data_IF_103191078231
#
_entry.id   IF_103191078231
#
_cell.length_a   1.000
_cell.length_b   1.000
_cell.length_c   1.000
_cell.angle_alpha   90.00
_cell.angle_beta   90.00
_cell.angle_gamma   90.00
#
_symmetry.space_group_name_H-M   'P 1'
#
loop_
_entity.id
_entity.type
_entity.pdbx_description
1 polymer ?
#
# COMPACT_ATOMS: atom_id res chain seq x y z
N UNK A 1 4.66 -5.39 19.19
CA UNK A 1 3.58 -4.53 18.52
C UNK A 1 4.06 -2.68 18.28
N UNK A 2 3.63 -2.37 17.34
CA UNK A 2 4.42 -1.14 17.45
C UNK A 2 2.78 0.37 16.79
N UNK A 3 1.89 -0.62 17.04
CA UNK A 3 0.32 -0.08 16.79
C UNK A 3 0.10 1.43 17.15
N UNK A 4 -0.01 2.43 16.63
CA UNK A 4 -0.16 3.45 16.88
C UNK A 4 0.60 4.05 17.94
N UNK A 5 1.99 4.07 17.15
CA UNK A 5 3.00 4.05 18.02
C UNK A 5 3.29 5.86 18.35
N UNK A 6 3.06 6.59 17.26
CA UNK A 6 3.12 7.86 17.04
C UNK A 6 1.97 8.92 15.55
N UNK A 7 0.51 7.35 15.81
CA UNK A 7 -0.54 7.97 14.87
C UNK A 7 -0.65 9.31 15.22
N UNK A 8 -1.07 10.22 14.24
CA UNK A 8 -2.07 11.08 14.11
C UNK A 8 -1.32 12.62 15.03
N UNK A 9 0.39 12.19 14.79
CA UNK A 9 1.04 13.60 15.26
C UNK A 9 0.82 14.72 14.14
N UNK A 10 -0.13 14.97 14.21
CA UNK A 10 -0.01 15.61 12.58
C UNK A 10 0.42 17.26 12.99
N UNK A 11 1.32 17.69 13.93
CA UNK A 11 2.64 18.36 13.69
C UNK A 11 3.75 18.26 14.11
N UNK A 12 4.26 16.95 13.85
CA UNK A 12 5.07 16.15 13.86
C UNK A 12 5.91 16.24 12.51
N UNK A 13 7.07 17.34 12.54
CA UNK A 13 7.59 17.92 11.17
C UNK A 13 9.16 16.69 11.73
N UNK A 14 9.99 15.99 12.38
CA UNK A 14 10.72 15.70 11.93
C UNK A 14 11.00 14.29 13.25
N UNK A 15 11.00 12.74 12.66
CA UNK A 15 10.84 11.45 13.56
C UNK A 15 12.57 11.12 13.24
N UNK A 16 13.35 10.68 13.91
CA UNK A 16 14.53 9.83 14.08
C UNK A 16 13.94 8.28 14.62
N UNK A 17 14.03 7.52 13.98
CA UNK A 17 13.28 5.82 14.76
C UNK A 17 14.45 4.40 13.77
N UNK A 18 16.13 5.19 13.72
CA UNK A 18 17.51 4.68 13.31
C UNK A 18 17.81 3.69 14.42
N UNK A 19 17.11 3.93 15.91
CA UNK A 19 17.53 2.86 16.95
C UNK A 19 16.93 1.92 17.37
N UNK A 20 15.51 1.93 16.60
CA UNK A 20 14.49 1.19 16.80
C UNK A 20 14.74 -0.26 16.58
N UNK A 21 14.56 -1.75 17.33
CA UNK A 21 14.55 -2.54 17.43
C UNK A 21 12.75 -3.51 16.81
N UNK A 22 12.64 -3.08 15.49
CA UNK A 22 11.55 -3.60 15.40
C UNK A 22 11.74 -5.31 14.84
N UNK A 23 12.99 -6.08 15.27
CA UNK A 23 12.71 -7.66 14.54
C UNK A 23 11.95 -8.53 15.36
N UNK A 24 11.17 -7.85 16.38
CA UNK A 24 10.33 -9.00 17.40
C UNK A 24 8.42 -8.09 17.02
N UNK A 25 8.29 -7.07 16.04
CA UNK A 25 6.88 -6.66 15.97
C UNK A 25 6.53 -7.25 14.79
N UNK A 26 5.05 -7.84 15.23
CA UNK A 26 4.37 -8.88 14.76
C UNK A 26 3.35 -7.94 13.85
N UNK A 27 3.07 -6.48 14.60
CA UNK A 27 1.63 -5.15 14.48
C UNK A 27 2.23 -3.87 14.18
N UNK A 28 2.25 -3.44 12.96
CA UNK A 28 2.17 -2.07 12.51
C UNK A 28 1.36 -1.30 12.19
N UNK A 29 0.11 -1.81 12.81
CA UNK A 29 -0.63 -1.34 12.43
C UNK A 29 -0.99 0.13 12.85
N UNK A 30 -1.20 1.16 11.75
CA UNK A 30 -1.38 2.80 11.69
C UNK A 30 -0.41 3.56 12.71
N UNK A 31 1.32 2.75 12.78
CA UNK A 31 2.21 3.25 13.44
C UNK A 31 2.56 4.37 13.60
N UNK A 32 2.93 4.77 11.80
CA UNK A 32 2.78 6.71 11.95
C UNK A 32 1.89 7.11 11.22
N UNK A 33 0.78 6.94 11.22
CA UNK A 33 -0.65 7.48 10.14
C UNK A 33 -1.06 8.63 10.95
N UNK A 34 -1.40 9.45 9.92
CA UNK A 34 -1.66 11.01 9.95
C UNK A 34 -0.63 11.88 10.54
N UNK A 35 0.40 11.79 10.50
CA UNK A 35 1.82 12.70 10.95
C UNK A 35 2.24 13.32 9.59
N UNK A 36 0.98 14.37 9.34
CA UNK A 36 0.64 15.32 8.37
C UNK A 36 1.93 15.98 8.16
N UNK A 37 2.23 16.27 9.26
CA UNK A 37 3.53 17.19 8.80
C UNK A 37 5.09 16.70 8.42
N UNK A 38 5.07 15.57 8.68
CA UNK A 38 6.38 14.65 8.62
C UNK A 38 6.91 14.97 7.47
N UNK A 39 8.05 15.54 6.70
CA UNK A 39 8.45 15.93 5.40
C UNK A 39 9.71 14.48 5.11
N UNK A 40 10.36 13.87 6.58
CA UNK A 40 11.04 12.50 5.32
C UNK A 40 11.00 11.48 7.24
N UNK A 41 10.86 10.00 6.60
CA UNK A 41 10.72 8.97 7.13
C UNK A 41 11.98 7.95 7.04
N UNK A 42 12.55 7.84 7.36
CA UNK A 42 13.84 6.55 7.55
C UNK A 42 13.41 5.95 7.90
N UNK A 43 13.13 4.54 7.28
CA UNK A 43 12.40 2.83 7.71
C UNK A 43 13.50 2.28 7.68
N UNK A 44 14.49 2.29 6.92
CA UNK A 44 15.98 1.26 6.18
C UNK A 44 16.61 0.38 7.41
N UNK A 45 16.25 1.01 9.02
CA UNK A 45 16.53 -0.13 9.77
C UNK A 45 15.46 -1.10 9.65
N UNK A 46 14.50 -1.30 9.57
CA UNK A 46 13.49 -1.84 10.20
C UNK A 46 13.34 -3.30 9.72
N UNK A 47 13.72 -3.99 10.36
CA UNK A 47 13.28 -5.41 9.92
C UNK A 47 12.13 -5.76 10.39
N UNK A 48 10.79 -6.54 9.10
CA UNK A 48 9.33 -6.61 9.21
C UNK A 48 9.39 -7.82 9.03
N UNK A 49 10.23 -8.83 9.12
CA UNK A 49 10.39 -10.67 8.60
C UNK A 49 8.99 -10.81 9.46
N UNK A 50 8.72 -10.48 10.65
CA UNK A 50 7.47 -10.80 11.42
C UNK A 50 6.53 -10.26 11.78
N UNK A 51 6.30 -8.93 10.63
CA UNK A 51 5.26 -8.21 10.62
C UNK A 51 4.10 -8.81 10.24
N UNK A 52 2.40 -8.94 10.96
CA UNK A 52 1.59 -10.03 10.12
C UNK A 52 0.68 -8.69 9.67
N UNK A 53 0.70 -7.47 10.57
CA UNK A 53 -0.42 -6.90 10.30
C UNK A 53 0.10 -4.71 10.11
N UNK A 54 0.03 -4.72 8.62
CA UNK A 54 0.36 -3.36 8.11
C UNK A 54 -0.72 -2.22 7.98
N UNK A 55 -1.77 -2.23 8.49
CA UNK A 55 -3.04 -1.81 8.45
C UNK A 55 -2.78 -0.22 8.57
N UNK A 56 -2.88 0.48 7.73
CA UNK A 56 -2.33 2.01 7.40
C UNK A 56 -1.24 2.29 8.12
N UNK A 57 -0.01 1.79 8.13
CA UNK A 57 1.19 1.61 8.64
C UNK A 57 1.71 3.60 8.43
N UNK A 58 1.68 3.25 6.77
CA UNK A 58 2.19 4.97 6.37
C UNK A 58 0.93 6.07 5.71
N UNK A 59 0.00 5.32 6.36
CA UNK A 59 -1.53 6.53 5.77
C UNK A 59 -1.47 8.02 6.07
N UNK A 60 -1.86 8.80 5.29
CA UNK A 60 -1.47 10.86 5.64
C UNK A 60 -0.23 10.68 5.92
N UNK A 61 1.03 10.80 5.20
CA UNK A 61 2.00 10.77 5.41
C UNK A 61 2.08 11.96 4.82
N UNK A 62 1.43 13.04 4.48
CA UNK A 62 0.80 14.09 3.34
C UNK A 62 2.29 15.06 2.43
N UNK A 63 3.30 15.19 3.34
CA UNK A 63 4.41 16.26 2.75
C UNK A 63 5.41 15.06 2.56
N UNK A 64 5.23 13.58 2.94
CA UNK A 64 6.84 12.89 2.44
C UNK A 64 6.89 12.34 0.40
N UNK A 65 8.02 12.71 0.28
CA UNK A 65 7.76 12.81 -1.24
C UNK A 65 8.55 11.04 -1.80
N UNK A 66 9.12 10.57 -0.74
CA UNK A 66 9.85 8.96 -1.11
C UNK A 66 9.62 8.31 0.25
N UNK A 67 9.16 7.45 0.41
CA UNK A 67 9.57 5.96 1.45
C UNK A 67 10.25 5.08 0.34
N UNK A 68 11.25 4.81 1.34
CA UNK A 68 12.23 3.42 1.11
C UNK A 68 11.41 2.50 1.39
N UNK A 69 10.82 1.07 0.99
CA UNK A 69 10.04 0.46 1.76
C UNK A 69 10.80 -1.40 0.90
N UNK A 70 11.31 -0.73 -0.10
CA UNK A 70 12.06 -1.80 -0.87
C UNK A 70 12.55 -3.16 -0.15
N UNK A 71 13.25 -3.02 0.70
CA UNK A 71 13.77 -4.00 1.43
C UNK A 71 12.81 -4.65 2.68
N UNK A 72 11.32 -4.10 2.73
CA UNK A 72 10.67 -5.13 3.59
C UNK A 72 10.02 -6.10 3.29
N UNK A 73 10.59 -7.43 4.35
CA UNK A 73 10.01 -8.82 4.13
C UNK A 73 8.49 -8.68 4.46
N UNK A 74 7.66 -8.70 3.39
CA UNK A 74 6.37 -9.03 3.51
C UNK A 74 5.77 -10.47 4.08
N UNK A 75 6.45 -11.15 3.74
CA UNK A 75 5.87 -13.16 3.47
C UNK A 75 5.09 -13.50 4.79
N UNK A 76 5.07 -12.76 5.95
CA UNK A 76 4.18 -12.68 6.76
C UNK A 76 3.08 -11.72 7.37
N UNK A 77 2.59 -11.27 5.76
CA UNK A 77 1.75 -10.25 6.11
C UNK A 77 0.36 -10.90 5.33
N UNK A 78 -0.84 -10.67 5.81
CA UNK A 78 -1.82 -10.54 6.49
C UNK A 78 -2.75 -9.65 5.85
N UNK A 79 -2.00 -8.29 6.23
CA UNK A 79 -3.17 -7.35 6.06
C UNK A 79 -2.21 -6.24 5.60
N UNK A 80 -2.49 -5.72 4.51
CA UNK A 80 -1.80 -4.53 4.14
C UNK A 80 -3.21 -2.86 3.35
N UNK A 81 -4.48 -3.24 4.31
CA UNK A 81 -5.63 -2.30 4.04
C UNK A 81 -5.01 -0.99 4.26
N UNK A 82 -5.16 -0.23 3.56
CA UNK A 82 -4.51 1.47 3.67
C UNK A 82 -3.23 2.01 4.18
N UNK A 83 -2.10 0.88 3.93
CA UNK A 83 -1.07 0.89 4.17
C UNK A 83 -0.26 2.19 4.13
N UNK A 84 -0.74 2.74 2.26
CA UNK A 84 0.20 3.89 1.95
C UNK A 84 -1.31 5.04 1.57
N UNK A 85 -2.81 4.61 2.06
CA UNK A 85 -3.36 5.78 1.79
C UNK A 85 -3.18 7.15 2.18
N UNK A 86 -3.54 8.11 1.19
CA UNK A 86 -3.64 9.40 1.80
C UNK A 86 -2.15 9.91 1.43
N UNK A 87 -1.06 9.41 0.83
CA UNK A 87 -0.04 9.89 0.73
C UNK A 87 0.23 10.82 -0.53
N UNK A 88 -0.29 12.00 -0.45
CA UNK A 88 -0.43 12.77 -1.81
C UNK A 88 0.72 13.53 -2.51
N UNK A 89 1.81 13.58 -1.81
CA UNK A 89 3.20 14.12 -2.24
C UNK A 89 3.89 12.98 -2.45
N UNK A 90 4.02 11.87 -2.33
CA UNK A 90 4.57 10.53 -2.62
C UNK A 90 5.20 10.43 -4.18
N UNK A 91 5.74 10.47 -4.40
CA UNK A 91 6.52 10.77 -6.14
C UNK A 91 6.93 9.45 -6.49
N UNK A 92 7.82 8.44 -5.98
CA UNK A 92 8.26 7.03 -5.72
C UNK A 92 7.83 6.39 -4.75
N UNK A 93 7.76 4.50 -4.83
CA UNK A 93 7.13 3.72 -4.64
C UNK A 93 7.56 2.78 -4.36
N UNK A 94 8.55 1.56 -4.23
CA UNK A 94 8.83 1.00 -4.75
C UNK A 94 8.33 -0.54 -3.71
N UNK A 95 7.25 -1.05 -4.16
CA UNK A 95 6.52 -2.44 -3.46
C UNK A 95 6.97 -3.84 -4.34
N UNK A 96 7.91 -4.02 -5.71
CA UNK A 96 7.94 -5.03 -6.30
C UNK A 96 8.61 -6.33 -5.61
N UNK A 97 9.09 -5.92 -4.60
CA UNK A 97 9.82 -6.76 -3.48
C UNK A 97 8.82 -7.23 -2.61
N UNK A 98 7.52 -6.79 -2.94
CA UNK A 98 6.61 -7.44 -1.56
C UNK A 98 5.72 -8.82 -1.81
N UNK A 99 6.23 -9.73 -1.08
CA UNK A 99 5.12 -10.83 -0.83
C UNK A 99 3.73 -10.93 -0.35
N UNK A 100 2.77 -10.98 -0.91
CA UNK A 100 1.76 -10.79 -0.98
C UNK A 100 1.04 -12.04 -0.47
N UNK A 101 1.68 -13.34 -0.92
CA UNK A 101 0.75 -14.77 -0.77
C UNK A 101 0.43 -14.82 0.36
N UNK A 102 0.18 -13.97 1.38
CA UNK A 102 -0.83 -14.83 2.48
C UNK A 102 -1.73 -13.22 2.95
N UNK A 103 -1.67 -12.35 1.96
CA UNK A 103 -2.79 -11.45 1.95
C UNK A 103 -4.16 -11.57 1.64
N UNK A 104 -4.88 -10.45 2.17
CA UNK A 104 -5.83 -10.89 2.35
C UNK A 104 -6.87 -9.94 2.03
N UNK A 105 -6.61 -9.03 2.26
CA UNK A 105 -7.04 -7.23 2.06
C UNK A 105 -6.27 -6.31 2.02
N UNK A 106 -6.28 -5.71 0.57
CA UNK A 106 -5.76 -4.52 0.06
C UNK A 106 -6.37 -3.28 -0.11
N UNK A 107 -6.88 -3.41 0.47
CA UNK A 107 -8.25 -2.22 0.45
C UNK A 107 -7.60 -0.85 0.34
N UNK A 108 -7.59 0.25 -0.26
CA UNK A 108 -7.61 1.68 -0.29
C UNK A 108 -5.94 1.42 -0.17
N UNK A 109 -4.83 0.84 -0.52
CA UNK A 109 -3.63 -0.03 0.15
C UNK A 109 -2.86 1.57 -0.41
N UNK A 110 -2.91 1.79 -1.90
CA UNK A 110 -2.72 3.23 -2.24
C UNK A 110 -3.69 4.26 -2.90
N UNK A 111 -4.67 4.08 -2.35
CA UNK A 111 -5.74 5.29 -2.35
C UNK A 111 -4.89 6.78 -2.12
N UNK A 112 -5.30 7.88 -2.96
CA UNK A 112 -4.82 8.89 -2.82
C UNK A 112 -3.26 9.33 -3.24
N UNK A 113 -2.78 8.72 -3.46
CA UNK A 113 -0.98 8.54 -4.05
C UNK A 113 -1.17 9.64 -5.24
N UNK A 114 -1.26 10.83 -5.15
CA UNK A 114 -2.29 11.48 -6.00
C UNK A 114 -0.76 12.16 -6.74
N UNK A 115 0.11 12.00 -6.96
CA UNK A 115 1.48 11.81 -7.49
C UNK A 115 2.51 11.20 -8.01
N UNK A 116 2.06 9.46 -7.15
CA UNK A 116 2.38 8.68 -7.55
C UNK A 116 2.58 8.15 -9.31
N UNK A 117 4.19 8.55 -10.04
CA UNK A 117 3.97 8.27 -11.43
C UNK A 117 3.67 6.56 -12.27
N UNK A 118 4.72 6.29 -11.34
CA UNK A 118 4.72 4.59 -11.50
C UNK A 118 4.76 3.70 -10.35
N UNK A 119 4.04 2.71 -10.48
CA UNK A 119 4.10 1.80 -9.60
C UNK A 119 3.80 0.03 -10.13
N UNK A 120 5.05 -0.64 -9.73
CA UNK A 120 4.91 -2.28 -10.05
C UNK A 120 4.46 -2.84 -9.02
N UNK A 121 3.24 -3.25 -9.02
CA UNK A 121 2.11 -4.25 -8.69
C UNK A 121 2.57 -5.87 -9.65
N UNK A 122 2.86 -5.98 -10.43
CA UNK A 122 2.98 -6.67 -11.19
C UNK A 122 3.22 -8.33 -10.61
N UNK A 123 4.38 -8.72 -9.21
CA UNK A 123 4.25 -9.24 -8.67
C UNK A 123 3.49 -9.76 -7.49
N UNK A 124 2.50 -9.16 -7.14
CA UNK A 124 1.53 -9.23 -5.98
C UNK A 124 0.72 -10.57 -6.49
N UNK A 125 1.04 -11.72 -5.68
CA UNK A 125 0.21 -12.57 -5.70
C UNK A 125 -1.14 -12.34 -4.86
N UNK A 126 -2.56 -12.39 -5.57
CA UNK A 126 -3.41 -11.72 -5.38
C UNK A 126 -3.89 -13.09 -5.01
N UNK A 127 -3.85 -14.55 -4.99
CA UNK A 127 -4.46 -15.50 -4.87
C UNK A 127 -5.36 -16.05 -3.63
N UNK A 128 -5.38 -15.23 -2.35
CA UNK A 128 -5.85 -15.47 -1.31
C UNK A 128 -6.42 -13.65 -0.82
N UNK A 129 -6.72 -13.04 -1.86
CA UNK A 129 -7.19 -11.60 -1.81
C UNK A 129 -8.37 -11.99 -1.64
N UNK A 130 -9.80 -11.39 -0.54
CA UNK A 130 -10.82 -11.41 -0.73
C UNK A 130 -11.43 -10.04 -0.96
N UNK A 131 -10.44 -8.92 -0.69
CA UNK A 131 -10.99 -7.58 -0.70
C UNK A 131 -10.10 -6.32 -1.41
N UNK A 132 -10.62 -5.57 -2.64
CA UNK A 132 -9.69 -4.22 -3.00
C UNK A 132 -9.92 -3.32 -3.39
N UNK A 133 -11.10 -2.67 -2.82
CA UNK A 133 -11.63 -1.65 -2.94
C UNK A 133 -11.05 -0.79 -2.38
N UNK A 134 -11.27 0.53 -3.36
CA UNK A 134 -10.65 2.02 -3.45
C UNK A 134 -9.28 2.11 -3.94
N UNK A 135 -8.44 0.50 -3.92
CA UNK A 135 -6.97 -0.16 -3.79
C UNK A 135 -6.20 1.46 -4.94
N UNK A 136 -6.78 1.81 -5.63
CA UNK A 136 -6.00 2.53 -6.99
C UNK A 136 -6.55 4.28 -6.37
N UNK A 137 -7.28 4.33 -6.06
CA UNK A 137 -8.66 5.44 -5.80
C UNK A 137 -7.84 6.45 -6.05
N UNK A 138 -8.32 7.62 -6.70
CA UNK A 138 -7.12 8.70 -7.11
C UNK A 138 -5.75 8.95 -6.98
N UNK A 139 -4.98 7.71 -7.73
CA UNK A 139 -3.54 7.87 -8.19
C UNK A 139 -3.63 8.53 -9.47
N UNK A 140 -3.99 10.25 -9.38
CA UNK A 140 -3.80 10.93 -10.38
C UNK A 140 -2.95 10.83 -11.53
N UNK A 141 -1.87 10.34 -10.97
CA UNK A 141 -0.84 10.79 -12.28
C UNK A 141 0.19 9.44 -12.56
N UNK A 142 -1.36 7.79 -12.44
CA UNK A 142 0.02 6.93 -12.75
C UNK A 142 -1.18 6.44 -14.48
N UNK A 143 -0.13 6.25 -15.08
CA UNK A 143 -0.52 6.32 -16.53
C UNK A 143 -0.30 5.14 -17.00
N UNK A 144 0.20 4.04 -16.36
CA UNK A 144 -0.32 2.96 -16.46
C UNK A 144 0.20 1.78 -15.53
N UNK A 145 -0.95 0.40 -14.84
CA UNK A 145 -0.80 -0.72 -14.43
C UNK A 145 -0.74 -1.91 -15.09
N UNK A 146 0.56 -2.49 -14.54
CA UNK A 146 -0.01 -3.76 -15.26
C UNK A 146 -0.72 -5.54 -13.53
N UNK A 147 -1.73 -5.67 -13.99
CA UNK A 147 -2.11 -6.47 -13.63
C UNK A 147 -2.20 -7.93 -13.78
N UNK A 148 -1.52 -8.48 -14.95
CA UNK A 148 -1.90 -9.50 -15.89
C UNK A 148 -1.55 -10.84 -14.91
N UNK A 149 -0.61 -10.53 -14.19
CA UNK A 149 -0.40 -12.05 -13.30
C UNK A 149 -1.49 -12.49 -12.16
N UNK A 150 -2.29 -11.51 -11.63
CA UNK A 150 -3.49 -11.42 -10.65
C UNK A 150 -4.78 -12.46 -10.79
N UNK A 151 -4.65 -13.01 -9.64
CA UNK A 151 -5.79 -14.23 -9.34
C UNK A 151 -7.15 -13.14 -8.77
N UNK A 152 -8.10 -12.77 -9.51
CA UNK A 152 -8.84 -12.28 -8.29
C UNK A 152 -10.25 -13.22 -8.23
N UNK A 153 -10.02 -15.07 -8.30
CA UNK A 153 -10.85 -15.85 -8.01
C UNK A 153 -11.94 -15.78 -6.53
N UNK A 154 -10.90 -15.37 -5.52
CA UNK A 154 -11.37 -15.24 -3.99
C UNK A 154 -11.87 -13.89 -3.87
N UNK A 155 -11.76 -13.07 -4.71
CA UNK A 155 -11.97 -11.86 -4.67
C UNK A 155 -13.53 -11.55 -4.55
N UNK A 156 -14.22 -10.91 -3.58
CA UNK A 156 -15.71 -10.38 -3.29
C UNK A 156 -15.86 -8.76 -3.58
N UNK A 157 -14.84 -8.14 -3.47
CA UNK A 157 -15.05 -6.51 -3.86
C UNK A 157 -14.15 -5.80 -4.03
N UNK A 158 -13.93 -5.15 -5.05
CA UNK A 158 -12.84 -4.82 -5.96
C UNK A 158 -13.66 -3.19 -6.77
N UNK A 159 -14.75 -2.37 -5.29
CA UNK A 159 -15.17 -1.29 -5.98
C UNK A 159 -14.58 0.20 -5.88
N UNK A 160 -14.73 0.32 -7.34
CA UNK A 160 -14.12 2.20 -7.12
C UNK A 160 -12.62 1.82 -7.37
N UNK A 161 -12.08 0.94 -7.66
CA UNK A 161 -10.50 0.54 -7.71
C UNK A 161 -9.62 1.46 -8.37
N UNK A 162 -10.10 2.11 -9.38
CA UNK A 162 -9.31 3.10 -10.31
C UNK A 162 -10.24 3.97 -10.55
N UNK A 163 -11.44 4.51 -9.51
CA UNK A 163 -12.11 6.18 -9.92
C UNK A 163 -10.91 6.96 -9.33
N UNK A 164 -11.09 7.96 -9.98
CA UNK A 164 -10.99 9.25 -10.02
C UNK A 164 -9.51 8.99 -10.50
N UNK A 165 -8.66 7.81 -11.05
CA UNK A 165 -7.31 8.15 -11.86
C UNK A 165 -7.14 8.82 -13.36
N UNK A 166 -7.49 9.74 -13.57
CA UNK A 166 -7.90 10.87 -14.95
C UNK A 166 -6.58 10.42 -15.65
N UNK A 167 -5.67 10.06 -15.47
CA UNK A 167 -4.54 10.23 -16.22
C UNK A 167 -4.28 8.33 -17.07
N UNK A 168 -5.02 7.28 -16.44
CA UNK A 168 -4.81 6.35 -16.28
C UNK A 168 -5.18 5.82 -17.91
N UNK A 169 -3.98 5.29 -18.78
CA UNK A 169 -4.24 4.81 -20.26
C UNK A 169 -4.28 3.48 -20.74
N UNK A 170 -3.64 2.92 -19.71
CA UNK A 170 -3.71 1.34 -20.10
C UNK A 170 -3.63 0.68 -18.71
N UNK A 171 -4.24 -0.43 -18.51
CA UNK A 171 -4.58 -1.10 -17.66
C UNK A 171 -4.00 -2.70 -18.19
N UNK A 172 -3.02 -3.70 -17.84
CA UNK A 172 -2.78 -4.64 -18.30
C UNK A 172 -3.64 -6.11 -17.31
N UNK A 173 -4.46 -6.75 -17.89
CA UNK A 173 -5.17 -7.53 -17.43
C UNK A 173 -5.45 -9.27 -18.11
N UNK A 174 -5.51 -10.12 -17.70
CA UNK A 174 -5.63 -11.24 -18.29
C UNK A 174 -7.10 -11.77 -18.34
N UNK A 175 -7.96 -11.02 -19.61
CA UNK A 175 -8.99 -10.89 -19.70
C UNK A 175 -9.97 -12.55 -19.14
N UNK A 176 -9.09 -13.62 -19.19
CA UNK A 176 -9.66 -14.68 -18.61
C UNK A 176 -10.30 -14.97 -16.74
N UNK A 177 -8.96 -13.86 -16.36
CA UNK A 177 -9.15 -13.77 -14.63
C UNK A 177 -10.25 -12.95 -14.53
N UNK A 178 -10.47 -11.40 -15.23
CA UNK A 178 -10.85 -10.44 -14.70
C UNK A 178 -12.68 -10.61 -15.37
N UNK A 179 -13.03 -11.78 -16.19
CA UNK A 179 -14.18 -11.89 -16.76
C UNK A 179 -15.15 -12.66 -16.08
N UNK A 180 -14.41 -13.15 -14.71
CA UNK A 180 -14.89 -13.66 -13.98
C UNK A 180 -15.68 -13.48 -12.74
N UNK A 181 -14.60 -12.35 -12.20
CA UNK A 181 -14.99 -11.45 -11.07
C UNK A 181 -16.27 -10.79 -11.00
N UNK A 182 -16.72 -10.41 -9.91
CA UNK A 182 -17.52 -8.94 -9.81
C UNK A 182 -17.27 -8.11 -9.96
N UNK A 183 -17.01 -7.39 -10.92
CA UNK A 183 -16.59 -6.45 -11.55
C UNK A 183 -17.81 -4.91 -11.33
N UNK A 184 -18.78 -5.11 -10.93
CA UNK A 184 -19.37 -3.97 -10.61
C UNK A 184 -19.12 -2.88 -9.99
N UNK A 185 -19.23 -2.11 -10.92
CA UNK A 185 -17.93 -0.62 -10.28
C UNK A 185 -16.87 -0.13 -9.98
N UNK A 186 -16.05 -1.28 -11.08
CA UNK A 186 -14.66 -0.87 -11.28
C UNK A 186 -14.54 0.91 -11.94
#
# INVERSE_FOLDING_TARGET
SMRRMVAYCSSLQTLNVSGWDTSNVTDMSEAFAGCRMLEELDVSSFDTARVENFFGTFSGLEFVTALDVGHFDTSAATNMDSMFDGNFSLTTLDVSGFNTAHVQNLNRMFTNCQNLTELDVSGFDTSNVTTMDNMFEGCNMLAELNLSGWNIEKVESMRYMFSGDNHLESIGVDPAAFGRGNTEGM
#
